data_IF_354641366272
#
_entry.id   IF_354641366272
#
_cell.length_a   1.000
_cell.length_b   1.000
_cell.length_c   1.000
_cell.angle_alpha   90.00
_cell.angle_beta   90.00
_cell.angle_gamma   90.00
#
_symmetry.space_group_name_H-M   'P 1'
#
loop_
_entity.id
_entity.type
_entity.pdbx_description
1 polymer ?
#
# COMPACT_ATOMS: atom_id res chain seq x y z
N UNK A 1 31.19 -10.86 -16.96
CA UNK A 1 31.08 -10.38 -15.25
C UNK A 1 30.65 -9.03 -15.02
N UNK A 2 30.42 -8.22 -16.20
CA UNK A 2 29.46 -6.74 -15.79
C UNK A 2 28.28 -6.62 -15.51
N UNK A 3 27.60 -8.02 -16.41
CA UNK A 3 26.41 -7.86 -16.87
C UNK A 3 25.49 -8.58 -15.26
N UNK A 4 26.35 -9.57 -14.85
CA UNK A 4 26.13 -10.14 -13.30
C UNK A 4 25.87 -8.61 -12.28
N UNK A 5 26.94 -8.18 -12.97
CA UNK A 5 26.60 -7.18 -11.47
C UNK A 5 25.45 -5.57 -11.78
N UNK A 6 25.90 -5.41 -13.17
CA UNK A 6 24.75 -4.34 -13.81
C UNK A 6 23.06 -5.06 -13.15
N UNK A 7 22.98 -6.71 -13.15
CA UNK A 7 21.55 -7.07 -12.64
C UNK A 7 21.55 -7.11 -11.46
N UNK A 8 22.55 -7.29 -10.82
CA UNK A 8 22.46 -7.16 -9.24
C UNK A 8 22.62 -6.29 -8.86
N UNK A 9 22.91 -5.18 -9.38
CA UNK A 9 22.71 -3.43 -9.02
C UNK A 9 21.02 -3.12 -9.28
N UNK A 10 20.53 -3.38 -10.37
CA UNK A 10 19.26 -3.27 -10.57
C UNK A 10 18.27 -3.66 -9.92
N UNK A 11 18.71 -5.07 -9.25
CA UNK A 11 17.93 -6.07 -8.45
C UNK A 11 18.03 -5.75 -7.59
N UNK A 12 18.96 -4.77 -6.90
CA UNK A 12 19.24 -4.16 -5.42
C UNK A 12 18.54 -2.94 -5.40
N UNK A 13 18.61 -1.79 -6.10
CA UNK A 13 17.79 -1.03 -6.29
C UNK A 13 16.19 -1.23 -7.00
N UNK A 14 15.94 -2.52 -6.94
CA UNK A 14 14.47 -2.86 -7.18
C UNK A 14 13.39 -2.05 -5.88
N UNK A 15 12.60 -0.94 -6.20
CA UNK A 15 11.50 -0.50 -5.71
C UNK A 15 10.86 -0.93 -4.22
N UNK A 16 11.87 -0.88 -2.79
CA UNK A 16 11.27 -1.43 -1.94
C UNK A 16 10.31 -0.58 -1.39
N UNK A 17 9.05 -0.50 -1.89
CA UNK A 17 7.55 0.24 -1.26
C UNK A 17 7.10 -0.32 -0.41
N UNK A 18 7.17 0.63 0.69
CA UNK A 18 6.90 0.45 2.29
C UNK A 18 5.50 1.14 2.14
N UNK A 19 4.63 0.40 3.31
CA UNK A 19 2.85 1.05 3.47
C UNK A 19 3.37 1.18 5.59
N UNK A 20 3.13 2.59 5.60
CA UNK A 20 2.76 3.39 7.16
C UNK A 20 1.19 3.53 7.09
N UNK A 21 0.19 3.54 8.29
CA UNK A 21 -0.21 4.02 8.91
C UNK A 21 -0.28 4.93 9.66
N UNK A 22 -0.77 6.18 9.54
CA UNK A 22 -0.19 7.22 11.09
C UNK A 22 -1.96 7.33 11.33
N UNK A 23 -2.07 7.94 12.37
CA UNK A 23 -3.38 8.49 12.80
C UNK A 23 -4.21 8.88 11.96
N UNK A 24 -3.98 9.63 11.11
CA UNK A 24 -4.54 10.56 9.83
C UNK A 24 -4.57 10.08 8.26
N UNK A 25 -3.57 9.74 8.01
CA UNK A 25 -3.13 8.80 6.57
C UNK A 25 -2.71 7.78 6.56
N UNK A 26 -2.74 7.09 5.71
CA UNK A 26 -2.18 5.90 5.08
C UNK A 26 -0.68 6.39 4.03
N UNK A 27 0.24 6.37 4.15
CA UNK A 27 1.01 6.73 3.37
C UNK A 27 1.81 5.50 2.58
N UNK A 28 2.75 5.52 1.82
CA UNK A 28 2.63 4.53 0.52
C UNK A 28 4.22 5.37 0.84
N UNK A 29 4.81 4.75 0.99
CA UNK A 29 6.66 5.08 1.21
C UNK A 29 7.69 4.35 0.10
N UNK A 30 8.07 5.15 -0.89
CA UNK A 30 9.16 4.33 -1.62
C UNK A 30 10.55 4.33 -1.07
N UNK A 31 11.47 3.68 -0.53
CA UNK A 31 13.05 3.79 0.39
C UNK A 31 12.46 4.84 1.41
N UNK A 32 11.93 4.85 1.83
CA UNK A 32 11.47 6.20 2.93
C UNK A 32 11.35 7.52 2.16
N UNK A 33 10.78 7.47 1.32
CA UNK A 33 10.23 9.11 0.59
C UNK A 33 8.87 8.57 0.63
N UNK A 34 7.84 9.59 1.33
CA UNK A 34 6.17 9.45 0.54
C UNK A 34 6.01 9.74 -0.34
N UNK A 35 6.14 9.20 -0.94
CA UNK A 35 5.20 9.12 -2.88
C UNK A 35 3.94 8.96 -2.88
N UNK A 36 2.69 8.67 -1.59
CA UNK A 36 1.33 9.03 -1.92
C UNK A 36 1.38 8.91 -0.28
N UNK A 37 0.22 9.53 -0.22
CA UNK A 37 -0.03 10.19 0.98
C UNK A 37 -2.22 9.87 0.61
N UNK A 38 -2.39 8.99 1.18
CA UNK A 38 -4.33 8.87 1.55
C UNK A 38 -4.49 8.86 2.79
N UNK A 39 -5.69 10.29 3.16
CA UNK A 39 -6.67 10.67 4.24
C UNK A 39 -7.54 9.69 4.46
N UNK A 40 -7.12 9.04 5.85
CA UNK A 40 -7.94 8.10 6.41
C UNK A 40 -9.62 8.35 6.84
N UNK A 41 -10.07 9.35 6.29
CA UNK A 41 -11.21 10.25 6.52
C UNK A 41 -11.93 10.08 4.93
N UNK A 42 -10.97 9.58 3.78
CA UNK A 42 -11.26 9.22 2.67
C UNK A 42 -11.46 7.44 2.67
N UNK A 43 -11.25 6.91 3.70
CA UNK A 43 -10.90 5.59 3.39
C UNK A 43 -13.01 5.19 3.66
N UNK A 44 -13.53 4.38 2.68
CA UNK A 44 -14.94 3.70 2.80
C UNK A 44 -14.83 2.60 3.47
N UNK A 45 -13.93 2.25 2.16
CA UNK A 45 -13.96 0.17 2.92
C UNK A 45 -13.05 -0.58 2.65
N UNK A 46 -12.06 -1.05 3.00
CA UNK A 46 -11.24 -2.01 3.09
C UNK A 46 -11.62 -3.29 2.40
N UNK A 47 -10.78 -3.82 1.38
CA UNK A 47 -11.48 -5.44 0.85
C UNK A 47 -10.35 -6.02 0.71
N UNK A 48 -10.43 -7.31 0.02
CA UNK A 48 -9.58 -8.76 -0.45
C UNK A 48 -9.31 -8.29 -2.00
N UNK A 49 -10.68 -8.45 -2.84
CA UNK A 49 -11.14 -8.51 -4.01
C UNK A 49 -11.07 -6.89 -4.78
N UNK A 50 -10.58 -6.80 -5.44
CA UNK A 50 -10.52 -5.78 -6.73
C UNK A 50 -12.16 -5.66 -7.21
N UNK A 51 -12.50 -4.59 -7.24
CA UNK A 51 -13.44 -3.99 -8.26
C UNK A 51 -13.71 -2.81 -8.92
N UNK A 52 -13.15 -3.04 -10.48
CA UNK A 52 -12.56 -1.87 -10.86
C UNK A 52 -11.64 -1.61 -11.25
N UNK A 53 -10.53 -0.12 -11.54
CA UNK A 53 -9.80 0.12 -12.08
C UNK A 53 -9.24 0.36 -10.75
N UNK A 54 -8.03 -0.32 -10.33
CA UNK A 54 -7.21 0.11 -9.24
C UNK A 54 -5.87 1.39 -9.57
N UNK A 55 -6.01 2.08 -8.62
CA UNK A 55 -4.12 2.29 -8.78
C UNK A 55 -3.38 1.50 -7.86
N UNK A 56 -2.30 0.88 -8.52
CA UNK A 56 -1.91 0.02 -8.36
C UNK A 56 -0.16 0.21 -7.13
N UNK A 57 0.05 -0.14 -6.22
CA UNK A 57 0.99 -0.38 -5.36
C UNK A 57 1.27 -1.35 -5.02
N UNK A 58 2.58 -1.94 -5.80
CA UNK A 58 2.62 -3.50 -5.44
C UNK A 58 4.49 -3.46 -5.04
N UNK A 59 4.55 -3.83 -4.14
CA UNK A 59 6.00 -4.52 -3.41
C UNK A 59 6.30 -5.85 -3.86
N UNK A 60 5.51 -6.34 -4.10
CA UNK A 60 5.49 -8.01 -5.03
C UNK A 60 5.58 -8.25 -5.94
N UNK A 61 6.00 -9.24 -6.57
CA UNK A 61 5.37 -10.15 -7.97
C UNK A 61 4.07 -10.88 -7.36
N UNK A 62 4.58 -11.53 -6.77
CA UNK A 62 3.36 -13.10 -6.19
C UNK A 62 2.77 -11.76 -5.13
N UNK A 63 1.33 -10.97 -5.58
CA UNK A 63 0.80 -10.09 -5.00
C UNK A 63 -0.73 -9.96 -3.94
N UNK A 64 -0.78 -12.08 -4.77
CA UNK A 64 -2.62 -12.04 -4.48
C UNK A 64 -2.86 -12.64 -3.03
N UNK A 65 -1.95 -13.22 -2.59
CA UNK A 65 -2.21 -13.39 -1.05
C UNK A 65 -2.17 -12.20 -0.30
N UNK A 66 -1.15 -11.08 -0.65
CA UNK A 66 -1.12 -9.94 0.41
C UNK A 66 -2.08 -8.84 -0.27
N UNK A 67 -2.59 -8.93 -1.20
CA UNK A 67 -3.53 -8.24 -1.84
C UNK A 67 -4.54 -7.24 -1.06
N UNK A 68 -4.32 -6.29 -0.80
CA UNK A 68 -5.41 -5.51 0.31
C UNK A 68 -5.83 -3.80 -0.82
N UNK A 69 -7.43 -4.21 -0.84
CA UNK A 69 -7.88 -2.52 -1.52
C UNK A 69 -8.49 -1.98 -0.48
N UNK A 70 -8.14 -0.84 -0.83
CA UNK A 70 -8.07 0.12 0.04
C UNK A 70 -9.77 0.97 -0.94
N UNK A 71 -11.16 0.84 -0.48
CA UNK A 71 -12.16 1.85 -1.62
C UNK A 71 -11.86 3.61 -0.78
N UNK A 72 -12.09 4.19 -1.44
CA UNK A 72 -11.82 5.56 -1.27
C UNK A 72 -13.64 6.38 -0.97
N UNK A 73 -13.91 7.21 -0.09
CA UNK A 73 -15.30 7.90 -0.50
C UNK A 73 -15.26 8.76 -1.20
N UNK A 74 -13.95 9.32 -1.38
CA UNK A 74 -13.87 10.13 -2.85
C UNK A 74 -14.46 9.60 -4.03
N UNK A 75 -14.37 10.52 -5.52
CA UNK A 75 -14.50 9.43 -6.83
C UNK A 75 -13.28 9.00 -7.44
N UNK A 76 -12.24 8.91 -6.28
CA UNK A 76 -10.97 8.28 -6.51
C UNK A 76 -10.94 6.82 -6.75
N UNK A 77 -10.18 6.47 -7.47
CA UNK A 77 -9.59 5.13 -8.08
C UNK A 77 -9.45 3.96 -6.96
N UNK A 78 -9.67 3.09 -6.05
CA UNK A 78 -9.69 2.00 -5.27
C UNK A 78 -7.84 1.88 -5.07
N UNK A 79 -7.19 1.82 -3.61
CA UNK A 79 -5.95 1.64 -4.15
C UNK A 79 -5.41 0.11 -3.72
N UNK A 80 -4.84 -0.22 -4.94
CA UNK A 80 -4.23 -1.68 -4.32
C UNK A 80 -3.06 -1.78 -3.82
N UNK A 81 -2.79 -2.20 -2.85
CA UNK A 81 -1.88 -2.28 -1.83
C UNK A 81 -1.11 -3.70 -2.05
N UNK A 82 -0.18 -3.96 -1.34
CA UNK A 82 0.52 -4.95 -1.26
C UNK A 82 1.80 -5.14 0.54
N UNK A 83 0.85 -5.53 1.42
CA UNK A 83 1.71 -4.79 2.77
C UNK A 83 1.99 -6.23 2.81
N UNK A 84 3.19 -6.23 3.91
CA UNK A 84 4.09 -7.69 3.94
C UNK A 84 3.37 -8.43 4.87
N UNK A 85 2.76 -7.88 5.97
CA UNK A 85 1.45 -8.68 6.67
C UNK A 85 0.31 -7.52 6.45
N UNK A 86 -1.05 -8.53 5.81
CA UNK A 86 -1.90 -7.56 5.65
C UNK A 86 -2.77 -7.83 6.51
N UNK A 87 -2.87 -8.53 7.59
CA UNK A 87 -3.43 -8.90 9.24
C UNK A 87 -3.05 -7.27 9.89
N UNK A 88 -1.95 -7.77 10.19
CA UNK A 88 -1.15 -6.18 10.86
C UNK A 88 -1.81 -4.80 10.51
N UNK A 89 -1.50 -5.07 8.97
CA UNK A 89 -1.37 -3.56 8.44
C UNK A 89 -3.48 -3.39 8.52
N UNK A 90 -3.99 -4.44 8.32
CA UNK A 90 -5.52 -4.07 8.11
C UNK A 90 -5.89 -3.87 9.76
N UNK A 91 -5.41 -4.26 11.05
CA UNK A 91 -5.69 -3.76 12.27
C UNK A 91 -5.26 -2.99 12.31
N UNK A 92 -4.30 -2.42 11.93
CA UNK A 92 -3.74 -0.89 12.58
C UNK A 92 -4.77 0.19 11.78
N UNK A 93 -5.14 -0.26 10.04
CA UNK A 93 -5.68 0.75 9.54
C UNK A 93 -6.82 0.71 10.30
N UNK A 94 -7.92 -0.38 10.52
CA UNK A 94 -8.85 -0.15 11.08
C UNK A 94 -8.90 0.17 12.45
N UNK A 95 -8.40 0.21 13.53
CA UNK A 95 -8.29 1.23 14.44
C UNK A 95 -7.73 2.31 14.32
N UNK A 96 -6.93 3.06 13.07
CA UNK A 96 -6.98 3.97 13.00
C UNK A 96 -8.30 5.34 12.67
N UNK A 97 -8.69 4.52 11.86
CA UNK A 97 -10.37 4.70 11.58
C UNK A 97 -11.26 4.79 12.47
N UNK A 98 -11.24 3.61 13.56
CA UNK A 98 -12.25 4.11 14.69
C UNK A 98 -11.52 4.71 15.88
N UNK A 99 -10.43 5.20 15.68
CA UNK A 99 -10.11 6.86 16.51
C UNK A 99 -10.53 8.03 15.93
N UNK A 100 -10.65 8.25 14.61
CA UNK A 100 -10.65 9.05 14.19
C UNK A 100 -12.45 9.41 13.82
N UNK A 101 -13.03 8.10 14.43
CA UNK A 101 -14.62 8.31 14.08
C UNK A 101 -15.18 8.30 15.83
N UNK A 102 -14.17 8.27 16.74
CA UNK A 102 -14.36 8.54 18.19
C UNK A 102 -13.95 9.87 18.50
#
# INVERSE_FOLDING_TARGET
MGWVLFTLVLFWAMPRIDFRVNSSHVVVEWMGIAVRKVPISDINRISKRLKGKPEIWRNTLRANHRMLVIYRKSNARPLLITPSNRYVFRNKLENAIDRMDA
#
